data_IF_303745175649
#
_entry.id   IF_303745175649
#
_cell.length_a   1.000
_cell.length_b   1.000
_cell.length_c   1.000
_cell.angle_alpha   90.00
_cell.angle_beta   90.00
_cell.angle_gamma   90.00
#
_symmetry.space_group_name_H-M   'P 1'
#
loop_
_entity.id
_entity.type
_entity.pdbx_description
1 polymer ?
#
# COMPACT_ATOMS: atom_id res chain seq x y z
N UNK A 1 1.14 18.74 -11.37
CA UNK A 1 1.69 17.50 -10.35
C UNK A 1 2.51 16.47 -10.65
N UNK A 2 1.59 15.93 -12.01
CA UNK A 2 2.30 14.44 -12.65
C UNK A 2 3.90 14.56 -13.38
N UNK A 3 3.43 15.42 -13.96
CA UNK A 3 4.72 16.01 -14.67
C UNK A 3 5.91 16.31 -13.86
N UNK A 4 5.88 16.33 -12.76
CA UNK A 4 7.17 16.92 -12.40
C UNK A 4 7.85 15.54 -11.26
N UNK A 5 6.61 14.32 -10.97
CA UNK A 5 7.20 13.03 -10.55
C UNK A 5 8.39 12.52 -11.20
N UNK A 6 9.10 12.54 -12.25
CA UNK A 6 10.36 11.78 -12.88
C UNK A 6 11.35 12.63 -11.97
N UNK A 7 11.31 14.11 -11.67
CA UNK A 7 12.09 15.11 -11.21
C UNK A 7 12.27 14.67 -9.81
N UNK A 8 11.09 15.12 -8.94
CA UNK A 8 10.85 14.39 -7.91
C UNK A 8 11.65 13.23 -7.19
N UNK A 9 11.51 12.13 -8.60
CA UNK A 9 12.15 10.82 -8.22
C UNK A 9 13.43 10.63 -8.04
N UNK A 10 14.28 11.37 -9.05
CA UNK A 10 15.38 12.16 -9.56
C UNK A 10 16.27 12.34 -8.36
N UNK A 11 15.90 13.16 -8.13
CA UNK A 11 16.03 14.26 -6.45
C UNK A 11 16.04 13.26 -4.97
N UNK A 12 14.73 12.43 -5.20
CA UNK A 12 15.00 11.51 -4.02
C UNK A 12 15.89 10.59 -3.72
N UNK A 13 16.31 9.89 -5.30
CA UNK A 13 17.52 9.06 -5.34
C UNK A 13 19.17 9.56 -5.12
N UNK A 14 19.27 11.14 -5.60
CA UNK A 14 20.01 11.76 -5.02
C UNK A 14 20.64 11.57 -3.42
N UNK A 15 19.14 12.09 -2.81
CA UNK A 15 19.30 12.55 -1.54
C UNK A 15 19.81 11.04 -0.64
N UNK A 16 18.75 9.94 -1.07
CA UNK A 16 19.17 8.97 -0.40
C UNK A 16 19.16 7.50 -1.29
N UNK A 17 20.83 7.69 -1.18
CA UNK A 17 21.41 5.92 -2.29
C UNK A 17 20.60 4.58 -1.40
N UNK A 18 19.90 4.83 -0.78
CA UNK A 18 19.07 3.45 0.14
C UNK A 18 17.69 2.98 -1.01
N UNK A 19 17.09 4.36 -1.55
CA UNK A 19 15.83 4.43 -2.60
C UNK A 19 16.03 3.44 -4.25
N UNK A 20 16.90 3.56 -4.79
CA UNK A 20 16.78 3.00 -5.88
C UNK A 20 16.46 1.61 -6.01
N UNK A 21 16.14 0.47 -5.53
CA UNK A 21 15.24 -1.10 -5.01
C UNK A 21 13.86 -0.93 -4.50
N UNK A 22 13.63 0.30 -3.92
CA UNK A 22 12.32 0.57 -3.91
C UNK A 22 11.63 1.47 -4.87
N UNK A 23 12.43 2.01 -6.10
CA UNK A 23 11.88 2.80 -7.10
C UNK A 23 11.53 2.57 -7.77
N UNK A 24 12.57 1.20 -8.20
CA UNK A 24 11.96 0.28 -9.29
C UNK A 24 10.81 -0.63 -9.72
N UNK A 25 10.11 -0.55 -8.27
CA UNK A 25 9.17 -1.35 -8.09
C UNK A 25 8.06 -0.31 -8.07
N UNK A 26 7.82 0.80 -8.27
CA UNK A 26 7.09 1.75 -8.38
C UNK A 26 6.80 1.70 -9.91
N UNK A 27 4.82 2.27 -9.75
CA UNK A 27 4.34 2.18 -11.02
C UNK A 27 3.75 3.42 -11.29
N UNK A 28 5.41 4.45 -12.07
CA UNK A 28 4.57 5.91 -12.23
C UNK A 28 3.50 5.95 -13.60
N UNK A 29 3.11 5.23 -13.72
CA UNK A 29 2.01 5.07 -14.64
C UNK A 29 0.34 5.24 -14.07
N UNK A 30 1.13 4.69 -12.62
CA UNK A 30 -0.31 4.70 -11.58
C UNK A 30 -1.25 5.94 -11.54
N UNK A 31 -2.26 6.32 -11.77
CA UNK A 31 -2.74 7.44 -11.37
C UNK A 31 -3.61 7.48 -9.83
N UNK A 32 -3.00 7.80 -8.68
CA UNK A 32 -3.58 7.67 -7.03
C UNK A 32 -4.87 8.79 -7.55
N UNK A 33 -5.31 8.78 -6.45
CA UNK A 33 -6.24 9.84 -6.07
C UNK A 33 -6.00 11.54 -5.83
N UNK A 34 -4.83 11.37 -5.11
CA UNK A 34 -4.03 12.02 -4.82
C UNK A 34 -3.39 13.42 -5.82
N UNK A 35 -3.15 13.16 -7.10
CA UNK A 35 -2.89 13.51 -8.13
C UNK A 35 -4.08 14.00 -8.85
N UNK A 36 -4.96 14.83 -8.61
CA UNK A 36 -6.60 15.43 -9.10
C UNK A 36 -6.19 16.72 -9.08
N UNK A 37 -6.06 17.51 -10.53
CA UNK A 37 -5.99 19.17 -10.24
C UNK A 37 -6.81 19.61 -10.12
N UNK A 38 -8.19 18.76 -10.13
CA UNK A 38 -9.72 19.56 -10.35
C UNK A 38 -9.87 19.85 -8.75
N UNK A 39 -8.98 19.39 -7.60
CA UNK A 39 -8.90 19.26 -6.11
C UNK A 39 -7.65 20.56 -4.89
N UNK A 40 -7.04 21.13 -6.44
CA UNK A 40 -5.72 21.78 -5.54
C UNK A 40 -6.67 23.05 -5.82
N UNK A 41 -6.28 23.62 -4.72
CA UNK A 41 -6.83 25.23 -4.27
C UNK A 41 -5.61 25.93 -4.54
N UNK A 42 -5.36 26.75 -3.95
CA UNK A 42 -4.43 27.99 -3.49
C UNK A 42 -2.94 27.12 -3.10
N UNK A 43 -3.15 26.12 -2.19
CA UNK A 43 -2.06 25.24 -1.94
C UNK A 43 -2.21 23.70 -2.40
N UNK A 44 -0.90 23.07 -3.48
CA UNK A 44 -0.95 21.22 -3.00
C UNK A 44 -0.73 20.66 -1.93
N UNK A 45 -0.56 19.41 -1.74
CA UNK A 45 -0.27 18.78 -0.88
C UNK A 45 1.56 18.70 -0.48
N UNK A 46 2.03 18.58 0.73
CA UNK A 46 3.16 18.81 0.67
C UNK A 46 4.35 17.57 0.07
N UNK A 47 5.34 17.92 -1.00
CA UNK A 47 5.70 16.68 -1.45
C UNK A 47 7.32 17.08 -1.37
N UNK A 48 8.57 16.34 -1.35
CA UNK A 48 9.59 16.28 -1.19
C UNK A 48 9.89 17.58 -2.77
N UNK A 49 11.33 18.05 -2.67
CA UNK A 49 11.44 19.03 -2.78
C UNK A 49 12.17 18.63 -5.04
N UNK A 50 12.10 19.21 -5.60
CA UNK A 50 12.94 18.87 -6.61
C UNK A 50 14.49 18.63 -6.98
N UNK A 51 14.83 19.48 -5.73
CA UNK A 51 16.19 19.70 -5.49
C UNK A 51 16.65 18.79 -4.14
N UNK A 52 17.85 17.96 -4.15
CA UNK A 52 18.09 16.91 -3.31
C UNK A 52 18.44 17.34 -1.76
N UNK A 53 17.84 17.16 -0.49
CA UNK A 53 18.34 17.35 0.53
C UNK A 53 19.24 16.79 0.82
N UNK A 54 20.24 17.46 1.31
CA UNK A 54 20.93 16.96 2.74
C UNK A 54 20.57 16.48 3.85
N UNK A 55 20.44 14.96 4.32
CA UNK A 55 19.93 14.39 5.35
C UNK A 55 21.29 14.30 6.16
N UNK A 56 22.39 15.37 5.84
CA UNK A 56 23.13 14.84 7.24
C UNK A 56 22.97 16.57 8.08
N UNK A 57 22.78 17.19 7.56
CA UNK A 57 22.47 18.64 8.12
C UNK A 57 20.81 19.04 8.71
N UNK A 58 20.08 17.51 8.76
CA UNK A 58 18.45 18.03 9.46
C UNK A 58 19.04 17.10 10.61
N UNK A 59 18.41 17.57 11.60
CA UNK A 59 17.99 17.13 12.78
C UNK A 59 16.72 16.00 12.69
N UNK A 60 17.78 14.85 14.26
CA UNK A 60 16.78 13.81 13.87
C UNK A 60 14.87 14.01 13.64
N UNK A 61 14.36 14.69 14.27
CA UNK A 61 12.73 15.54 14.28
C UNK A 61 12.57 15.96 12.68
N UNK A 62 13.82 16.33 11.84
CA UNK A 62 13.32 16.83 10.63
C UNK A 62 13.27 15.85 10.07
N UNK A 63 14.75 14.76 10.36
CA UNK A 63 14.68 13.58 9.21
C UNK A 63 13.56 12.46 9.48
N UNK A 64 12.60 12.56 10.56
CA UNK A 64 11.85 11.49 10.42
C UNK A 64 10.49 12.54 9.96
N UNK A 65 10.17 13.92 9.60
CA UNK A 65 9.10 14.33 8.66
C UNK A 65 9.55 14.53 7.77
N UNK A 66 10.55 14.57 7.23
CA UNK A 66 11.29 14.58 5.64
C UNK A 66 10.94 12.81 5.21
N UNK A 67 11.77 11.61 6.04
CA UNK A 67 11.01 10.49 5.77
C UNK A 67 9.80 9.78 5.66
N UNK A 68 8.52 10.89 6.49
CA UNK A 68 7.41 10.74 6.71
C UNK A 68 6.44 11.16 5.14
N UNK A 69 6.90 12.42 4.95
CA UNK A 69 6.69 13.06 3.53
C UNK A 69 7.05 12.63 2.50
N UNK A 70 8.45 12.04 2.24
CA UNK A 70 9.10 10.95 1.08
C UNK A 70 8.05 9.99 1.19
N UNK A 71 7.92 9.07 2.15
CA UNK A 71 7.40 7.81 1.96
C UNK A 71 5.74 8.01 1.91
N UNK A 72 5.05 9.03 2.27
CA UNK A 72 3.52 8.95 1.44
C UNK A 72 3.57 9.75 -0.11
N UNK A 73 4.74 10.05 -0.17
CA UNK A 73 4.78 10.55 -1.91
C UNK A 73 5.09 9.51 -2.89
N UNK A 74 5.88 8.65 -2.41
CA UNK A 74 6.23 7.17 -2.55
C UNK A 74 5.22 6.08 -2.59
N UNK A 75 4.58 6.04 -1.90
CA UNK A 75 2.99 5.18 -1.91
C UNK A 75 2.05 5.62 -2.70
N UNK A 76 1.56 6.62 -3.67
CA UNK A 76 1.30 7.25 -4.64
C UNK A 76 1.29 5.79 -6.05
N UNK A 77 2.61 5.90 -6.07
CA UNK A 77 3.22 4.97 -6.95
C UNK A 77 3.10 3.41 -6.82
N UNK A 78 2.97 3.00 -5.38
CA UNK A 78 2.90 1.68 -5.12
C UNK A 78 1.33 0.93 -5.72
N UNK A 79 1.65 -0.25 -5.82
CA UNK A 79 0.40 -1.30 -6.02
C UNK A 79 -0.64 -1.31 -5.22
N UNK A 80 -2.26 -1.32 -4.98
CA UNK A 80 -2.95 -1.31 -4.04
C UNK A 80 -2.84 -2.64 -3.26
N UNK A 81 -3.07 -2.13 -2.13
CA UNK A 81 -3.00 -3.12 -1.33
C UNK A 81 -4.14 -3.82 -1.09
N UNK A 82 -3.95 -5.50 -1.85
CA UNK A 82 -5.08 -6.63 -1.50
C UNK A 82 -5.25 -7.49 -0.56
N UNK A 83 -6.76 -7.54 0.01
CA UNK A 83 -6.59 -8.33 1.09
C UNK A 83 -7.69 -8.93 1.19
N UNK A 84 -7.85 -10.48 1.50
CA UNK A 84 -8.96 -11.60 1.32
C UNK A 84 -10.15 -11.07 2.81
N UNK A 85 -11.36 -10.42 2.70
CA UNK A 85 -11.97 -10.51 3.80
C UNK A 85 -12.77 -11.36 3.60
N UNK A 86 -12.89 -12.02 5.25
CA UNK A 86 -13.89 -13.03 5.30
C UNK A 86 -14.72 -12.67 6.38
N UNK A 87 -16.20 -12.73 6.21
CA UNK A 87 -17.22 -12.33 7.21
C UNK A 87 -18.07 -13.44 7.45
N UNK A 88 -18.41 -14.17 8.67
CA UNK A 88 -19.17 -15.12 9.07
C UNK A 88 -20.34 -14.37 10.16
N UNK A 89 -21.75 -14.80 9.59
CA UNK A 89 -22.75 -14.23 9.92
C UNK A 89 -23.49 -15.69 10.68
N UNK A 90 -23.92 -15.81 12.18
CA UNK A 90 -24.53 -16.47 13.11
C UNK A 90 -25.61 -16.23 13.42
N UNK A 91 -26.59 -16.57 13.49
CA UNK A 91 -27.67 -16.30 13.83
C UNK A 91 -27.78 -17.10 15.27
N UNK A 92 -28.29 -15.93 16.69
CA UNK A 92 -28.31 -16.95 17.96
C UNK A 92 -29.42 -16.13 18.71
N UNK A 93 -30.47 -16.89 19.44
CA UNK A 93 -31.41 -16.47 20.11
C UNK A 93 -32.27 -15.30 19.14
N UNK A 94 -32.56 -15.29 17.95
CA UNK A 94 -33.39 -14.26 17.28
C UNK A 94 -32.52 -13.33 16.87
N UNK A 95 -31.36 -13.23 17.29
CA UNK A 95 -30.18 -12.15 17.23
C UNK A 95 -29.27 -12.34 16.13
N UNK A 96 -28.35 -11.52 15.03
CA UNK A 96 -27.73 -11.72 14.28
C UNK A 96 -26.45 -11.60 14.36
N UNK A 97 -25.25 -12.38 14.72
CA UNK A 97 -24.04 -12.35 15.06
C UNK A 97 -22.97 -12.35 13.77
N UNK A 98 -21.90 -11.21 14.40
CA UNK A 98 -20.93 -11.15 12.82
C UNK A 98 -19.72 -10.99 13.42
N UNK A 99 -18.76 -11.80 12.70
CA UNK A 99 -17.61 -11.71 12.56
C UNK A 99 -16.29 -11.10 11.20
N UNK A 100 -15.93 -10.98 11.18
CA UNK A 100 -15.09 -10.41 10.20
C UNK A 100 -13.42 -10.41 10.62
N UNK A 101 -12.68 -10.85 9.97
CA UNK A 101 -10.88 -11.03 9.41
C UNK A 101 -11.27 -11.01 8.31
N UNK A 102 -9.42 -10.48 8.20
CA UNK A 102 -8.91 -9.88 6.75
C UNK A 102 -7.35 -10.40 6.66
N UNK A 103 -7.20 -10.81 5.60
CA UNK A 103 -5.80 -11.62 5.29
C UNK A 103 -5.40 -11.15 4.32
N UNK A 104 -4.05 -10.14 4.37
CA UNK A 104 -3.49 -9.54 3.71
C UNK A 104 -2.76 -10.79 2.38
N UNK A 105 -2.97 -10.34 1.19
CA UNK A 105 -2.41 -10.61 -0.22
C UNK A 105 -1.67 -10.57 -1.19
N UNK A 106 -1.78 -9.20 -1.19
CA UNK A 106 -0.95 -8.39 -2.16
C UNK A 106 -0.23 -7.06 -1.11
N UNK A 107 0.58 -6.95 -0.97
CA UNK A 107 1.81 -5.80 0.03
C UNK A 107 1.64 -4.30 -0.89
N UNK A 108 1.20 -3.58 -0.59
CA UNK A 108 1.21 -2.60 -0.66
C UNK A 108 0.76 -1.18 -0.62
N UNK A 109 0.51 0.22 -1.20
CA UNK A 109 0.70 1.11 -0.24
C UNK A 109 0.19 1.65 1.09
N UNK A 110 -0.82 0.78 1.88
CA UNK A 110 -1.11 0.59 2.63
C UNK A 110 -0.69 -0.33 3.87
N UNK A 111 0.66 -1.04 3.01
CA UNK A 111 1.77 -1.34 4.16
C UNK A 111 3.32 -0.87 4.07
N UNK A 112 2.93 0.59 3.81
CA UNK A 112 4.02 1.65 3.65
C UNK A 112 4.21 2.59 4.43
N UNK A 113 5.18 3.29 4.86
CA UNK A 113 6.48 2.48 5.08
C UNK A 113 6.59 1.79 6.17
N UNK A 114 7.49 0.27 6.19
CA UNK A 114 6.85 -1.18 7.13
C UNK A 114 7.47 -0.66 8.05
N UNK A 115 6.23 -0.12 9.12
CA UNK A 115 6.38 0.30 10.11
C UNK A 115 6.10 -1.64 11.07
N UNK A 116 6.86 -2.17 11.81
CA UNK A 116 6.47 -3.12 12.66
C UNK A 116 5.50 -4.18 12.15
N UNK A 117 5.57 -4.46 11.18
CA UNK A 117 3.79 -5.40 10.46
C UNK A 117 4.46 -6.83 11.42
N UNK A 118 3.20 -7.38 11.73
CA UNK A 118 3.91 -9.15 12.42
C UNK A 118 3.44 -9.89 11.09
N UNK A 119 4.80 -10.52 10.51
CA UNK A 119 4.52 -11.39 9.76
C UNK A 119 4.13 -12.48 10.05
N UNK A 120 3.03 -12.71 10.13
CA UNK A 120 2.62 -13.95 10.84
C UNK A 120 2.36 -15.28 9.18
N UNK A 121 3.86 -15.89 9.43
CA UNK A 121 3.41 -17.22 8.90
C UNK A 121 2.57 -17.75 8.40
N UNK A 122 2.20 -18.02 7.05
CA UNK A 122 0.86 -18.88 6.79
C UNK A 122 0.89 -20.23 7.36
N UNK A 123 0.13 -21.02 8.26
CA UNK A 123 0.54 -22.14 8.53
C UNK A 123 -0.14 -23.17 7.36
N UNK A 124 0.40 -24.35 7.18
CA UNK A 124 -0.30 -25.50 6.00
C UNK A 124 -1.40 -25.80 6.67
N UNK A 125 -2.29 -26.01 5.75
CA UNK A 125 -3.87 -26.57 5.70
C UNK A 125 -4.96 -25.58 6.42
N UNK A 126 -4.68 -24.44 5.93
CA UNK A 126 -5.77 -23.51 5.87
C UNK A 126 -6.01 -23.46 4.64
N UNK A 127 -7.80 -23.77 3.89
CA UNK A 127 -8.00 -24.03 3.17
C UNK A 127 -8.37 -22.08 2.24
N UNK A 128 -7.94 -21.64 2.07
CA UNK A 128 -7.79 -20.44 2.04
C UNK A 128 -9.15 -20.36 0.66
N UNK A 129 -10.17 -19.92 1.00
CA UNK A 129 -11.30 -19.54 0.00
C UNK A 129 -10.82 -18.68 -1.07
N UNK A 130 -10.56 -19.03 -1.98
CA UNK A 130 -9.60 -18.28 -3.06
C UNK A 130 -10.65 -17.09 -3.60
N UNK A 131 -9.59 -15.79 -3.73
CA UNK A 131 -10.09 -14.61 -4.77
C UNK A 131 -11.02 -15.04 -5.40
N UNK A 132 -12.09 -14.33 -5.87
CA UNK A 132 -12.97 -14.52 -7.25
C UNK A 132 -12.69 -14.47 -8.40
N UNK A 133 -11.42 -13.85 -8.45
CA UNK A 133 -10.69 -13.75 -9.67
C UNK A 133 -9.70 -15.03 -9.62
N UNK A 134 -9.14 -15.72 -8.87
CA UNK A 134 -8.93 -17.14 -9.07
C UNK A 134 -9.91 -18.12 -9.33
N UNK A 135 -11.21 -18.11 -9.25
CA UNK A 135 -12.13 -19.12 -8.75
C UNK A 135 -12.63 -19.25 -10.21
N UNK A 136 -11.99 -18.71 -11.34
CA UNK A 136 -12.41 -19.13 -12.75
C UNK A 136 -11.91 -20.79 -13.67
N UNK A 137 -10.67 -20.75 -12.60
CA UNK A 137 -10.08 -22.28 -13.00
C UNK A 137 -10.05 -22.96 -11.99
N UNK A 138 -10.73 -22.95 -11.26
CA UNK A 138 -11.20 -24.19 -10.13
C UNK A 138 -12.31 -25.73 -10.72
N UNK A 139 -11.34 -26.70 -10.49
CA UNK A 139 -12.67 -27.79 -10.96
C UNK A 139 -13.57 -27.97 -10.66
N UNK A 140 -15.14 -27.92 -10.59
CA UNK A 140 -16.04 -27.93 -9.79
C UNK A 140 -16.57 -29.36 -9.29
N UNK A 141 -15.48 -30.50 -9.13
CA UNK A 141 -15.79 -31.52 -8.05
C UNK A 141 -16.28 -31.66 -6.76
N UNK A 142 -16.08 -30.73 -6.13
CA UNK A 142 -15.82 -30.53 -4.36
C UNK A 142 -16.98 -29.39 -3.51
N UNK A 143 -18.37 -29.64 -4.44
CA UNK A 143 -19.42 -28.70 -3.98
C UNK A 143 -20.45 -29.82 -3.27
N UNK A 144 -19.99 -31.23 -2.78
CA UNK A 144 -21.27 -31.71 -1.91
C UNK A 144 -20.34 -32.44 -0.92
N UNK A 145 -20.79 -31.83 0.33
CA UNK A 145 -20.52 -32.10 1.85
C UNK A 145 -19.64 -31.16 2.30
N UNK A 146 -20.10 -29.93 3.05
CA UNK A 146 -20.44 -29.65 4.28
C UNK A 146 -21.58 -28.82 4.41
#
# INVERSE_FOLDING_TARGET
MFAEVPTVLDSLVKTDPALPPLVAQLDCTQRSRAGNDGKVTAHHGIIPTLEPANLAAMSEKELAVYKLIRAHCLAQFLPHHEFDRTTARLPFGGQSLEAASRLSCRAGAWCWPPRNLPTRKAKPGHVARCCRRCAKDWPAKLARSI
#
